data_IF_592628545995
#
_entry.id   IF_592628545995
#
_cell.length_a   1.000
_cell.length_b   1.000
_cell.length_c   1.000
_cell.angle_alpha   90.00
_cell.angle_beta   90.00
_cell.angle_gamma   90.00
#
_symmetry.space_group_name_H-M   'P 1'
#
loop_
_entity.id
_entity.type
_entity.pdbx_description
1 polymer ?
#
# COMPACT_ATOMS: atom_id res chain seq x y z
N UNK A 1 13.32 -7.08 -5.46
CA UNK A 1 12.48 -6.36 -5.25
C UNK A 1 11.26 -6.92 -5.48
N UNK A 2 9.97 -6.61 -4.42
CA UNK A 2 8.68 -7.00 -4.21
C UNK A 2 8.18 -5.53 -4.73
N UNK A 3 6.84 -6.11 -5.28
CA UNK A 3 5.75 -5.41 -5.65
C UNK A 3 4.61 -5.61 -4.60
N UNK A 4 4.31 -4.21 -4.04
CA UNK A 4 3.12 -4.37 -2.77
C UNK A 4 1.94 -3.21 -3.27
N UNK A 5 0.79 -3.75 -2.98
CA UNK A 5 -0.57 -3.29 -3.02
C UNK A 5 -1.28 -2.68 -1.89
N UNK A 6 -1.24 -1.21 -1.56
CA UNK A 6 -1.73 -1.08 0.23
C UNK A 6 -2.94 0.07 -0.11
N UNK A 7 -4.27 -0.52 0.37
CA UNK A 7 -5.66 0.37 0.43
C UNK A 7 -5.20 1.25 2.17
N UNK A 8 -6.53 1.95 1.50
CA UNK A 8 -6.31 3.22 2.35
C UNK A 8 -7.82 3.82 2.54
N UNK A 9 -8.09 4.13 3.85
CA UNK A 9 -9.56 4.33 3.90
C UNK A 9 -9.94 5.75 3.29
N UNK A 10 -9.01 6.72 2.96
CA UNK A 10 -9.31 8.40 2.45
C UNK A 10 -8.53 8.50 1.24
N UNK A 11 -8.23 8.88 0.40
CA UNK A 11 -7.43 9.38 -0.48
C UNK A 11 -6.60 10.17 0.35
N UNK A 12 -7.19 10.90 1.18
CA UNK A 12 -5.93 11.91 2.09
C UNK A 12 -4.65 10.83 2.37
N UNK A 13 -5.36 9.61 3.00
CA UNK A 13 -4.23 8.86 3.50
C UNK A 13 -3.30 8.44 2.59
N UNK A 14 -3.48 7.85 1.25
CA UNK A 14 -3.14 7.36 0.14
C UNK A 14 -1.91 8.17 -0.12
N UNK A 15 -2.48 9.53 -0.33
CA UNK A 15 -1.52 10.35 -0.46
C UNK A 15 -0.43 10.16 0.07
N UNK A 16 -0.70 10.36 1.56
CA UNK A 16 0.47 10.46 2.59
C UNK A 16 1.11 9.68 2.62
N UNK A 17 0.79 8.04 2.26
CA UNK A 17 0.97 6.86 1.95
C UNK A 17 2.29 6.90 0.77
N UNK A 18 1.64 7.74 -0.24
CA UNK A 18 2.91 7.60 -1.36
C UNK A 18 4.28 8.92 -1.06
N UNK A 19 3.91 9.95 -0.33
CA UNK A 19 4.79 11.31 0.01
C UNK A 19 5.46 9.97 0.74
N UNK A 20 5.22 9.69 1.95
CA UNK A 20 5.94 8.70 2.85
C UNK A 20 7.14 8.02 2.17
N UNK A 21 6.50 7.26 0.88
CA UNK A 21 7.13 6.38 0.57
C UNK A 21 8.36 7.26 -0.39
N UNK A 22 7.55 7.68 -1.09
CA UNK A 22 8.74 9.18 -2.04
C UNK A 22 10.24 9.31 -0.96
N UNK A 23 9.57 9.82 0.35
CA UNK A 23 10.84 10.23 1.36
C UNK A 23 11.75 9.06 1.96
N UNK A 24 11.62 7.95 1.44
CA UNK A 24 12.05 6.71 1.70
C UNK A 24 12.89 6.61 1.09
N UNK A 25 12.84 6.97 0.04
CA UNK A 25 13.42 6.75 -1.24
C UNK A 25 12.68 5.13 -2.45
N UNK A 26 11.49 4.42 -1.61
CA UNK A 26 11.08 3.49 -2.13
C UNK A 26 10.30 4.25 -3.60
N UNK A 27 10.26 3.38 -4.82
CA UNK A 27 9.38 3.67 -5.75
C UNK A 27 8.03 3.34 -5.77
N UNK A 28 7.07 4.36 -5.63
CA UNK A 28 6.13 4.39 -5.56
C UNK A 28 4.84 4.94 -6.68
N UNK A 29 3.59 4.24 -6.43
CA UNK A 29 2.43 4.82 -7.74
C UNK A 29 1.57 4.92 -6.75
N UNK A 30 0.47 6.42 -6.87
CA UNK A 30 -1.27 6.38 -6.26
C UNK A 30 -1.91 5.84 -7.56
N UNK A 31 -2.67 4.69 -7.19
CA UNK A 31 -3.07 4.07 -8.23
C UNK A 31 -4.64 3.82 -7.85
N UNK A 32 -5.70 3.84 -8.46
CA UNK A 32 -6.74 3.24 -8.26
C UNK A 32 -6.91 1.49 -7.90
N UNK A 33 -7.73 1.66 -7.07
CA UNK A 33 -8.13 0.38 -6.30
C UNK A 33 -8.67 -0.76 -7.11
N UNK A 34 -7.94 -1.76 -7.71
CA UNK A 34 -9.45 -2.38 -8.47
C UNK A 34 -10.55 -3.11 -7.76
N UNK A 35 -11.61 -2.89 -8.06
CA UNK A 35 -12.90 -3.11 -7.58
C UNK A 35 -13.02 -4.26 -6.75
N UNK A 36 -12.24 -5.30 -7.05
CA UNK A 36 -12.86 -6.74 -6.29
C UNK A 36 -12.16 -6.21 -4.97
N UNK A 37 -10.97 -5.62 -4.84
CA UNK A 37 -10.16 -5.21 -3.41
C UNK A 37 -10.92 -3.91 -2.64
N UNK A 38 -11.85 -3.20 -3.39
CA UNK A 38 -12.18 -2.37 -2.51
C UNK A 38 -13.54 -2.50 -1.71
N UNK A 39 -13.52 -2.43 -0.83
CA UNK A 39 -14.07 -2.65 0.58
C UNK A 39 -14.97 -1.04 0.46
N UNK A 40 -14.66 -1.02 1.58
CA UNK A 40 -15.20 0.69 2.09
C UNK A 40 -14.07 1.45 2.08
N UNK A 41 -13.62 1.25 0.75
CA UNK A 41 -12.30 2.56 1.26
C UNK A 41 -12.34 3.57 -0.15
N UNK A 42 -11.50 4.64 -0.38
CA UNK A 42 -11.28 5.51 -0.96
C UNK A 42 -11.90 5.42 -2.46
N UNK A 43 -11.30 3.82 -2.39
CA UNK A 43 -10.89 3.85 -4.23
C UNK A 43 -9.65 3.67 -5.23
N UNK A 44 -8.71 4.14 -3.99
CA UNK A 44 -7.37 4.45 -4.70
C UNK A 44 -6.70 3.82 -2.77
N UNK A 45 -5.23 3.55 -3.87
CA UNK A 45 -4.27 2.75 -3.11
C UNK A 45 -2.95 3.27 -3.41
N UNK A 46 -2.25 2.81 -2.96
CA UNK A 46 -0.76 3.16 -3.40
C UNK A 46 0.19 1.39 -3.41
N UNK A 47 1.13 1.39 -5.14
CA UNK A 47 1.52 0.42 -5.76
C UNK A 47 2.84 0.50 -4.81
N UNK A 48 4.23 -0.01 -4.11
CA UNK A 48 5.25 0.58 -3.52
C UNK A 48 6.20 -1.02 -4.08
N UNK A 49 7.11 -0.66 -4.02
CA UNK A 49 8.63 -1.67 -4.44
C UNK A 49 9.20 -1.41 -3.49
N UNK A 50 9.32 -2.51 -2.63
CA UNK A 50 10.45 -2.68 -1.53
C UNK A 50 10.89 -4.02 -1.14
N UNK A 51 11.98 -4.23 -0.33
CA UNK A 51 12.45 -5.81 -0.26
C UNK A 51 11.57 -6.71 0.16
N UNK A 52 10.68 -6.01 1.19
CA UNK A 52 9.54 -6.77 1.82
C UNK A 52 8.68 -6.08 2.55
N UNK A 53 7.77 -6.49 2.99
CA UNK A 53 6.53 -6.09 3.24
C UNK A 53 6.87 -5.35 5.04
N UNK A 54 7.77 -5.69 5.75
CA UNK A 54 8.03 -5.40 7.18
C UNK A 54 8.63 -3.84 6.76
N UNK A 55 9.26 -3.85 5.60
CA UNK A 55 9.85 -2.48 5.48
C UNK A 55 8.93 -1.45 5.00
N UNK A 56 8.19 -1.75 3.90
CA UNK A 56 6.98 -0.99 3.47
C UNK A 56 5.69 -0.27 4.67
N UNK A 57 5.53 -1.46 5.75
CA UNK A 57 5.28 -0.91 6.48
C UNK A 57 5.88 -0.15 7.96
N UNK A 58 6.80 -0.46 7.67
CA UNK A 58 7.67 0.52 8.93
C UNK A 58 7.69 1.74 8.48
N UNK A 59 7.79 2.48 7.49
CA UNK A 59 7.38 3.67 7.02
C UNK A 59 6.30 4.35 7.23
N UNK A 60 5.25 3.30 6.84
CA UNK A 60 3.54 4.00 7.18
C UNK A 60 3.75 4.20 8.68
N UNK A 61 4.32 3.38 9.49
CA UNK A 61 4.09 3.09 11.12
C UNK A 61 4.76 4.27 11.60
N UNK A 62 5.63 4.60 10.92
CA UNK A 62 6.78 6.11 11.19
C UNK A 62 5.99 7.39 11.01
N UNK A 63 5.27 7.16 10.19
CA UNK A 63 4.27 8.40 9.91
C UNK A 63 2.90 8.35 10.22
N UNK A 64 2.72 7.35 11.35
CA UNK A 64 1.53 7.19 11.63
C UNK A 64 0.79 7.07 10.21
N UNK A 65 0.78 6.24 9.76
CA UNK A 65 -0.63 6.40 8.84
C UNK A 65 -0.78 4.98 8.37
N UNK A 66 -2.48 5.03 8.79
CA UNK A 66 -3.04 3.62 8.59
C UNK A 66 -3.30 3.04 7.16
N UNK A 67 -3.26 1.93 7.33
CA UNK A 67 -3.69 1.38 6.47
C UNK A 67 -5.04 0.26 6.30
N UNK A 68 -5.80 -0.38 5.37
CA UNK A 68 -6.94 -1.06 5.47
C UNK A 68 -6.47 -2.39 5.29
N UNK A 69 -5.79 -2.76 3.63
CA UNK A 69 -5.25 -3.82 3.65
C UNK A 69 -4.16 -3.89 2.66
N UNK A 70 -3.26 -5.19 2.39
CA UNK A 70 -1.77 -4.97 1.95
C UNK A 70 -2.02 -6.59 0.58
N UNK A 71 -1.38 -6.30 -0.32
CA UNK A 71 -1.35 -7.08 -1.18
C UNK A 71 -0.22 -7.48 -1.40
N UNK A 72 0.70 -8.99 -2.00
CA UNK A 72 1.61 -8.67 -3.00
C UNK A 72 1.51 -8.87 -4.33
N UNK A 73 2.08 -8.66 -5.20
CA UNK A 73 1.69 -8.25 -6.60
C UNK A 73 2.49 -9.42 -7.18
N UNK A 74 2.25 -10.34 -7.61
CA UNK A 74 3.22 -11.09 -8.56
C UNK A 74 3.83 -11.01 -10.03
N UNK A 75 5.00 -11.00 -10.11
CA UNK A 75 5.01 -10.93 -11.69
C UNK A 75 4.40 -11.57 -12.93
N UNK A 76 3.66 -12.69 -12.68
CA UNK A 76 3.01 -13.38 -13.44
C UNK A 76 1.27 -12.46 -13.33
N UNK A 77 0.68 -11.74 -12.83
CA UNK A 77 -0.28 -11.50 -12.99
C UNK A 77 -1.22 -11.17 -11.18
N UNK A 78 -0.43 -12.49 -10.85
CA UNK A 78 -1.18 -13.12 -9.28
C UNK A 78 -1.06 -12.03 -8.38
N UNK A 79 -1.93 -12.03 -7.12
CA UNK A 79 -2.36 -11.29 -5.96
C UNK A 79 -2.51 -11.87 -5.07
N UNK A 80 -1.84 -11.80 -4.07
CA UNK A 80 -1.68 -12.76 -2.90
C UNK A 80 -2.01 -11.36 -2.19
N UNK A 81 -3.22 -11.49 -0.73
CA UNK A 81 -3.50 -10.97 0.63
C UNK A 81 -2.96 -11.09 1.30
N UNK A 82 -2.31 -10.45 1.99
CA UNK A 82 -0.87 -10.75 3.09
C UNK A 82 -1.48 -10.02 4.23
N UNK A 83 -2.93 -9.22 4.48
CA UNK A 83 -3.48 -9.05 5.44
C UNK A 83 -3.87 -7.42 5.89
N UNK A 84 -4.11 -7.04 6.74
CA UNK A 84 -5.06 -5.94 7.03
C UNK A 84 -4.28 -5.63 8.24
N UNK A 85 -4.55 -3.60 8.28
CA UNK A 85 -3.83 -3.40 9.77
C UNK A 85 -4.61 -3.92 10.66
N UNK A 86 -4.08 -3.99 11.92
CA UNK A 86 -4.16 -4.50 13.43
C UNK A 86 -3.66 -3.57 14.20
N UNK A 87 -4.94 -2.43 14.95
CA UNK A 87 -4.84 -1.64 15.82
C UNK A 87 -3.65 -1.76 16.62
#
# INVERSE_FOLDING_TARGET
MKTFFLTFRSITQAQRAERAYGKAGLGCVLRRTPRWMEERGCGYGVEVKCPDLKTGLEVLRREKIPFRKSYLLHADGGVEELGHDLP
#
